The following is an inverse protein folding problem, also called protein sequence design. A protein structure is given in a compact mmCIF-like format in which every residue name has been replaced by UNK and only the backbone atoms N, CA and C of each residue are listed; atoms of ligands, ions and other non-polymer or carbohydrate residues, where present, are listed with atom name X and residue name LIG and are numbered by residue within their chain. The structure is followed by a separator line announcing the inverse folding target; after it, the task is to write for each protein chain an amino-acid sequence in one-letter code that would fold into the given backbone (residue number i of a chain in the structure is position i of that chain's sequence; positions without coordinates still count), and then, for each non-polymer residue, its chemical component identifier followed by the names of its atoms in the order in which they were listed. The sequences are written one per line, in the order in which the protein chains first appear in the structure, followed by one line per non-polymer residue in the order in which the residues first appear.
data_IF_195734197837
#
_entry.id   IF_195734197837
#
_cell.length_a   1.000
_cell.length_b   1.000
_cell.length_c   1.000
_cell.angle_alpha   90.00
_cell.angle_beta   90.00
_cell.angle_gamma   90.00
#
_symmetry.space_group_name_H-M   'P 1'
#
loop_
_entity.id
_entity.type
_entity.pdbx_description
1 polymer ?
#
# COMPACT_ATOMS: atom_id res chain seq x y z
N UNK A 1 -13.38 5.27 -9.89
CA UNK A 1 -13.70 3.90 -8.40
C UNK A 1 -14.72 3.81 -7.87
N UNK A 2 -15.61 3.48 -8.06
CA UNK A 2 -17.04 3.30 -7.31
C UNK A 2 -16.94 2.43 -5.90
N UNK A 3 -17.26 3.43 -5.22
CA UNK A 3 -17.70 2.25 -3.67
C UNK A 3 -19.59 2.09 -4.01
N UNK A 4 -20.20 1.05 -3.74
CA UNK A 4 -21.11 0.56 -4.10
C UNK A 4 -21.22 -0.38 -2.03
N UNK A 5 -22.70 0.39 -1.50
CA UNK A 5 -22.95 -0.16 -0.39
C UNK A 5 -23.28 -2.05 -0.32
N UNK A 6 -23.37 -2.68 0.50
CA UNK A 6 -23.18 -4.05 0.41
C UNK A 6 -25.06 -4.37 0.91
N UNK A 7 -25.44 -3.38 1.65
CA UNK A 7 -26.66 -3.49 2.11
C UNK A 7 -27.69 -2.73 1.19
N UNK A 8 -27.45 -1.81 0.74
CA UNK A 8 -28.43 -0.61 -0.40
C UNK A 8 -27.79 -0.64 -1.43
N UNK A 9 -28.06 -1.30 -2.63
CA UNK A 9 -27.01 -1.24 -3.93
C UNK A 9 -27.65 -0.06 -4.70
N UNK A 10 -28.63 1.22 -4.17
CA UNK A 10 -28.74 2.21 -4.30
C UNK A 10 -27.63 3.43 -3.80
N UNK A 11 -26.76 3.02 -2.71
CA UNK A 11 -26.14 4.00 -2.17
C UNK A 11 -24.53 3.75 -3.01
N UNK A 12 -24.16 4.50 -3.38
CA UNK A 12 -23.01 4.37 -3.92
C UNK A 12 -22.15 5.97 -3.83
N UNK A 13 -20.92 5.51 -3.84
CA UNK A 13 -19.88 7.21 -3.66
C UNK A 13 -18.87 6.51 -5.43
N UNK A 14 -18.59 7.82 -5.89
CA UNK A 14 -17.54 7.71 -6.82
C UNK A 14 -16.69 8.27 -6.62
N UNK A 15 -15.21 8.01 -6.47
CA UNK A 15 -14.13 8.66 -7.14
C UNK A 15 -13.52 8.87 -8.03
N UNK A 16 -12.88 10.18 -8.41
CA UNK A 16 -11.62 9.92 -9.46
C UNK A 16 -10.54 9.97 -9.19
N UNK A 17 -10.19 9.26 -9.94
CA UNK A 17 -8.71 8.70 -9.59
C UNK A 17 -7.70 9.04 -10.74
N UNK A 18 -7.01 10.31 -10.91
CA UNK A 18 -5.88 10.92 -11.91
C UNK A 18 -4.65 10.06 -11.54
N UNK A 19 -4.25 9.94 -12.55
CA UNK A 19 -2.81 9.38 -12.17
C UNK A 19 -1.97 10.55 -11.31
N UNK A 20 -1.33 9.47 -10.42
CA UNK A 20 -0.39 9.73 -9.62
C UNK A 20 -0.99 10.22 -8.11
N UNK A 21 -2.85 10.18 -8.23
CA UNK A 21 -3.54 9.88 -6.99
C UNK A 21 -3.69 8.56 -6.04
N UNK A 22 -3.56 8.93 -4.52
CA UNK A 22 -3.49 7.65 -3.39
C UNK A 22 -4.74 8.02 -3.09
N UNK A 23 -5.61 6.71 -3.20
CA UNK A 23 -6.70 6.05 -2.23
C UNK A 23 -6.90 5.39 -1.06
N UNK A 24 -7.54 5.71 -0.27
CA UNK A 24 -7.03 4.80 1.64
C UNK A 24 -9.01 4.48 1.59
N UNK A 25 -8.76 3.08 1.26
CA UNK A 25 -10.33 2.34 2.04
C UNK A 25 -9.99 1.54 3.62
N UNK A 26 -10.73 2.25 4.33
CA UNK A 26 -10.36 2.08 5.95
C UNK A 26 -12.18 2.18 6.29
N UNK A 27 -12.04 1.33 7.60
CA UNK A 27 -13.08 1.28 8.04
C UNK A 27 -14.60 0.71 7.22
N UNK A 28 -15.79 1.56 7.43
CA UNK A 28 -16.59 1.06 6.49
C UNK A 28 -16.05 1.25 4.97
N UNK A 29 -15.52 2.56 4.63
CA UNK A 29 -15.66 2.03 3.12
C UNK A 29 -15.03 0.85 2.61
N UNK A 30 -13.79 0.09 3.56
CA UNK A 30 -13.39 -1.29 3.42
C UNK A 30 -14.24 -2.71 3.88
N UNK A 31 -15.02 -2.47 4.54
CA UNK A 31 -15.73 -3.93 5.01
C UNK A 31 -17.30 -3.76 4.68
N UNK A 32 -18.10 -2.27 4.46
CA UNK A 32 -19.20 -2.45 4.41
C UNK A 32 -19.77 -1.92 3.05
N UNK A 33 -18.79 -1.76 1.83
CA UNK A 33 -18.70 -1.11 0.23
C UNK A 33 -18.07 -2.30 -0.66
N UNK A 34 -18.37 -2.41 -1.60
CA UNK A 34 -17.94 -3.47 -2.40
C UNK A 34 -16.89 -2.26 -3.59
N UNK A 35 -15.68 -2.33 -4.07
CA UNK A 35 -15.23 -1.25 -4.25
C UNK A 35 -14.92 -1.36 -6.46
N UNK A 36 -15.12 -1.10 -6.64
CA UNK A 36 -15.07 -1.33 -8.79
C UNK A 36 -14.37 -0.19 -9.29
N UNK A 37 -13.14 -0.73 -10.21
CA UNK A 37 -12.81 -0.01 -11.19
C UNK A 37 -13.41 0.15 -12.71
N UNK A 38 -14.47 0.82 -12.59
CA UNK A 38 -16.06 0.72 -13.87
C UNK A 38 -14.94 0.97 -15.49
N UNK A 39 -15.38 -0.46 -16.24
CA UNK A 39 -14.92 -0.04 -17.66
C UNK A 39 -15.33 1.35 -18.23
N UNK A 40 -14.81 1.22 -19.53
CA UNK A 40 -14.77 2.60 -20.00
C UNK A 40 -15.93 2.59 -20.50
N UNK A 41 -16.87 2.10 -21.01
CA UNK A 41 -18.39 2.15 -21.32
C UNK A 41 -19.12 3.02 -20.01
N UNK A 42 -18.94 2.54 -18.93
CA UNK A 42 -19.58 3.39 -17.70
C UNK A 42 -18.67 3.91 -17.15
N UNK A 43 -17.25 4.51 -17.55
CA UNK A 43 -16.45 5.46 -16.89
C UNK A 43 -17.13 6.80 -17.08
N UNK A 44 -17.82 7.29 -16.11
CA UNK A 44 -18.23 8.98 -15.94
C UNK A 44 -18.17 8.90 -14.69
N UNK A 45 -17.88 10.21 -14.73
CA UNK A 45 -18.22 10.86 -13.48
C UNK A 45 -18.49 12.48 -13.10
N UNK A 46 -19.53 12.81 -12.26
CA UNK A 46 -20.09 14.30 -12.43
C UNK A 46 -21.15 14.11 -14.12
N UNK A 47 -21.01 12.99 -14.50
CA UNK A 47 -22.04 13.30 -16.31
C UNK A 47 -20.78 13.78 -16.99
N UNK A 48 -19.45 13.34 -16.62
CA UNK A 48 -18.33 13.71 -18.10
C UNK A 48 -18.15 12.02 -18.10
N UNK A 49 -17.69 11.68 -19.19
CA UNK A 49 -16.62 10.65 -19.26
C UNK A 49 -15.56 10.80 -19.13
N UNK A 50 -14.92 10.01 -18.54
CA UNK A 50 -13.62 10.01 -18.37
C UNK A 50 -13.17 8.73 -19.38
N UNK A 51 -12.79 9.23 -20.03
CA UNK A 51 -11.45 8.08 -21.07
C UNK A 51 -10.41 6.93 -20.48
N UNK A 52 -10.89 5.61 -20.80
CA UNK A 52 -9.58 5.02 -19.63
C UNK A 52 -9.16 4.03 -21.12
N UNK A 53 -7.76 4.04 -20.78
CA UNK A 53 -6.66 3.42 -21.10
C UNK A 53 -5.74 2.65 -20.64
N UNK A 54 -4.36 1.74 -20.14
CA UNK A 54 -3.49 1.22 -19.31
C UNK A 54 -3.73 1.67 -18.47
N UNK A 55 -3.56 1.33 -17.31
CA UNK A 55 -3.27 1.83 -16.10
C UNK A 55 -2.85 0.71 -15.75
N UNK A 56 -1.71 1.80 -14.46
CA UNK A 56 -0.89 0.98 -13.27
C UNK A 56 -1.52 1.88 -11.98
N UNK A 57 -1.63 0.43 -11.27
CA UNK A 57 -1.62 0.98 -9.68
C UNK A 57 -1.08 0.29 -8.82
N UNK A 58 -0.29 0.49 -8.08
CA UNK A 58 0.43 0.27 -6.39
C UNK A 58 -0.83 0.27 -5.54
N UNK A 59 -1.05 -1.45 -5.03
CA UNK A 59 -1.79 -1.12 -3.68
C UNK A 59 -1.35 -2.31 -2.80
N UNK A 60 -1.41 -0.89 -1.44
CA UNK A 60 -1.11 -1.59 -0.32
C UNK A 60 -2.21 -2.24 0.55
N UNK A 61 -1.51 -3.13 1.16
CA UNK A 61 -2.92 -3.60 1.90
C UNK A 61 -2.00 -3.98 3.60
N UNK A 62 -2.43 -3.23 4.64
CA UNK A 62 -2.40 -3.93 6.07
C UNK A 62 -2.83 -5.34 6.18
N UNK A 63 -1.74 -6.51 6.52
CA UNK A 63 -1.99 -7.77 7.09
C UNK A 63 -3.15 -7.69 8.41
N UNK A 64 -4.04 -8.73 8.43
CA UNK A 64 -5.33 -8.86 9.12
C UNK A 64 -4.87 -8.94 10.73
N UNK A 65 -5.62 -7.99 11.42
CA UNK A 65 -5.50 -7.84 13.08
C UNK A 65 -5.26 -8.91 13.97
N UNK A 66 -4.02 -9.51 14.07
CA UNK A 66 -4.77 -10.64 14.66
C UNK A 66 -3.48 -12.01 14.14
N UNK A 67 -2.86 -11.15 13.08
CA UNK A 67 -2.06 -12.45 12.52
C UNK A 67 -0.42 -11.60 13.22
N UNK A 68 0.42 -11.96 14.54
CA UNK A 68 1.62 -11.90 14.75
C UNK A 68 2.37 -12.41 13.04
N UNK A 69 3.51 -11.39 12.75
CA UNK A 69 4.40 -11.87 12.10
C UNK A 69 5.03 -13.07 12.46
N UNK A 70 5.48 -13.77 11.55
CA UNK A 70 5.81 -15.42 11.76
C UNK A 70 7.45 -14.95 12.49
N UNK A 71 7.31 -15.47 13.87
CA UNK A 71 8.21 -14.56 14.75
C UNK A 71 10.15 -15.11 13.91
N UNK A 72 10.30 -14.32 13.63
CA UNK A 72 11.70 -14.89 12.91
C UNK A 72 12.18 -16.18 13.64
N UNK A 73 13.19 -16.72 13.45
CA UNK A 73 13.49 -18.13 13.53
C UNK A 73 14.71 -17.02 14.97
N UNK A 74 14.61 -17.15 15.70
CA UNK A 74 15.12 -16.87 17.45
C UNK A 74 16.65 -17.66 16.72
N UNK A 75 17.84 -17.16 16.20
CA UNK A 75 18.90 -18.30 16.36
C UNK A 75 19.12 -17.84 18.16
N UNK A 76 19.19 -19.08 18.56
CA UNK A 76 20.19 -19.14 20.10
C UNK A 76 20.99 -19.19 20.15
N UNK A 77 22.08 -18.02 19.13
CA UNK A 77 23.98 -18.25 19.25
C UNK A 77 23.87 -16.52 18.76
N UNK A 78 23.19 -15.56 18.80
CA UNK A 78 23.64 -14.10 19.40
C UNK A 78 24.29 -14.02 19.96
N UNK A 79 25.30 -15.24 21.02
CA UNK A 79 26.00 -15.11 22.40
C UNK A 79 27.37 -14.78 21.78
N UNK A 80 27.79 -13.33 22.21
CA UNK A 80 29.44 -12.75 21.97
C UNK A 80 30.27 -13.44 21.29
N UNK A 81 30.30 -12.43 20.13
CA UNK A 81 31.64 -11.82 19.62
C UNK A 81 32.29 -10.16 19.69
N UNK A 82 32.62 -9.64 20.92
CA UNK A 82 33.67 -8.68 21.11
C UNK A 82 34.82 -9.12 20.07
N UNK A 83 34.69 -8.69 19.52
CA UNK A 83 35.99 -8.42 18.21
C UNK A 83 36.44 -7.08 18.47
N UNK A 84 38.11 -6.85 19.00
CA UNK A 84 38.51 -5.98 18.81
C UNK A 84 38.44 -4.96 17.78
N UNK A 85 38.30 -3.29 18.35
CA UNK A 85 38.91 -2.46 17.86
C UNK A 85 40.45 -2.46 16.95
N UNK A 86 40.13 -2.49 15.18
CA UNK A 86 41.35 -2.75 14.47
C UNK A 86 42.14 -0.99 14.48
N UNK A 87 43.10 -1.16 14.22
CA UNK A 87 43.72 -0.01 14.44
C UNK A 87 43.17 0.83 13.36
N UNK A 88 42.97 2.41 13.31
CA UNK A 88 42.94 3.15 12.49
C UNK A 88 44.48 3.87 11.98
N UNK A 89 45.39 3.24 11.35
CA UNK A 89 46.61 3.20 10.91
C UNK A 89 46.32 4.85 9.75
N UNK A 90 46.66 5.82 10.59
CA UNK A 90 46.35 6.90 9.48
C UNK A 90 47.21 7.26 8.28
N UNK A 91 47.08 8.16 7.20
CA UNK A 91 47.74 8.11 5.84
C UNK A 91 48.89 8.99 5.90
N UNK A 92 49.79 8.40 4.76
CA UNK A 92 51.64 9.28 5.07
C UNK A 92 51.10 10.73 4.58
N UNK A 93 51.97 11.29 5.92
CA UNK A 93 52.28 12.91 5.51
C UNK A 93 53.05 12.74 4.09
N UNK A 94 53.12 14.05 3.06
CA UNK A 94 53.70 13.80 2.32
C UNK A 94 54.57 15.30 2.63
N UNK A 95 55.89 15.27 3.00
CA UNK A 95 56.80 16.36 2.48
C UNK A 95 58.30 15.39 2.25
#
# INVERSE_FOLDING_TARGET
LRLQSLRDPQDWVELLLEPGSLYILRGAARYEFTHEILPDEKSFFGGLRVPRGRRVALIFRNDPPGENPPKAPRDPQAGTLLGRAGDCKSPPSMS
#
